data_IF_287008316367
#
_entry.id   IF_287008316367
#
_cell.length_a   1.000
_cell.length_b   1.000
_cell.length_c   1.000
_cell.angle_alpha   90.00
_cell.angle_beta   90.00
_cell.angle_gamma   90.00
#
_symmetry.space_group_name_H-M   'P 1'
#
loop_
_entity.id
_entity.type
_entity.pdbx_description
1 polymer ?
#
# COMPACT_ATOMS: atom_id res chain seq x y z
N UNK A 1 0.83 7.64 -5.68
CA UNK A 1 -0.53 7.56 -5.77
C UNK A 1 -1.12 5.77 -4.72
N UNK A 2 -1.42 6.63 -3.69
CA UNK A 2 -3.01 5.35 -3.53
C UNK A 2 -4.45 6.46 -2.71
N UNK A 3 -5.12 6.93 -4.08
CA UNK A 3 -6.26 7.00 -3.76
C UNK A 3 -6.97 6.62 -5.37
N UNK A 4 -6.52 5.76 -6.33
CA UNK A 4 -7.41 5.64 -6.57
C UNK A 4 -8.21 4.72 -6.66
N UNK A 5 -9.26 4.94 -6.05
CA UNK A 5 -10.60 4.43 -5.33
C UNK A 5 -11.32 4.62 -6.60
N UNK A 6 -11.32 3.67 -7.95
CA UNK A 6 -12.11 2.76 -8.23
C UNK A 6 -12.91 2.30 -7.93
N UNK A 7 -14.57 2.39 -8.22
CA UNK A 7 -15.62 1.85 -7.10
C UNK A 7 -16.12 0.42 -7.58
N UNK A 8 -15.13 -0.09 -8.05
CA UNK A 8 -15.22 -1.34 -8.56
C UNK A 8 -14.07 -2.57 -7.89
N UNK A 9 -13.46 -1.74 -7.34
CA UNK A 9 -12.48 -2.47 -6.70
C UNK A 9 -12.54 -4.26 -5.91
N UNK A 10 -12.55 -5.06 -6.32
CA UNK A 10 -13.01 -6.44 -5.63
C UNK A 10 -11.64 -6.71 -4.50
N UNK A 11 -11.13 -5.82 -3.80
CA UNK A 11 -10.05 -4.95 -2.62
C UNK A 11 -10.67 -4.66 -1.74
N UNK A 12 -11.81 -3.99 -1.75
CA UNK A 12 -12.44 -3.14 -0.40
C UNK A 12 -12.69 -3.96 0.78
N UNK A 13 -13.70 -4.98 0.44
CA UNK A 13 -13.68 -6.06 1.77
C UNK A 13 -12.14 -6.24 2.00
N UNK A 14 -11.54 -7.35 1.46
CA UNK A 14 -10.45 -7.51 2.07
C UNK A 14 -9.29 -6.68 2.46
N UNK A 15 -8.86 -5.02 2.41
CA UNK A 15 -9.04 -3.93 3.30
C UNK A 15 -9.62 -3.87 3.74
N UNK A 16 -10.99 -3.81 4.55
CA UNK A 16 -11.58 -3.74 5.11
C UNK A 16 -11.37 -4.34 6.72
N UNK A 17 -10.93 -5.88 6.01
CA UNK A 17 -10.31 -6.90 7.10
C UNK A 17 -9.13 -6.86 7.76
N UNK A 18 -8.45 -6.23 6.90
CA UNK A 18 -6.60 -6.31 7.19
C UNK A 18 -6.71 -5.50 8.88
N UNK A 19 -7.49 -3.93 8.69
CA UNK A 19 -6.92 -3.33 10.39
C UNK A 19 -8.26 -4.31 11.44
N UNK A 20 -8.93 -4.96 11.03
CA UNK A 20 -9.78 -5.46 12.18
C UNK A 20 -9.22 -7.00 12.45
N UNK A 21 -8.87 -7.74 11.97
CA UNK A 21 -7.81 -8.85 11.94
C UNK A 21 -7.60 -9.21 13.31
N UNK A 22 -6.38 -8.40 13.44
CA UNK A 22 -5.83 -8.38 14.89
C UNK A 22 -6.21 -8.10 16.26
N UNK A 23 -8.25 -7.56 15.98
CA UNK A 23 -9.02 -7.31 17.35
C UNK A 23 -10.16 -7.92 17.31
N UNK A 24 -10.19 -9.14 16.20
CA UNK A 24 -11.20 -9.76 16.60
C UNK A 24 -11.26 -11.03 17.56
N UNK A 25 -12.62 -10.90 18.70
CA UNK A 25 -12.64 -11.91 19.39
C UNK A 25 -13.16 -13.16 18.64
N UNK A 26 -13.36 -14.55 18.95
CA UNK A 26 -13.76 -15.57 18.31
C UNK A 26 -14.96 -15.51 17.80
N UNK A 27 -16.07 -15.04 18.27
CA UNK A 27 -17.63 -14.61 17.35
C UNK A 27 -17.53 -13.52 16.12
N UNK A 28 -16.60 -13.03 16.03
CA UNK A 28 -16.58 -11.66 15.27
C UNK A 28 -15.52 -12.34 14.36
N UNK A 29 -14.61 -13.31 14.54
CA UNK A 29 -14.10 -13.80 13.81
C UNK A 29 -14.90 -14.94 12.82
N UNK A 30 -15.53 -15.66 13.59
CA UNK A 30 -16.47 -16.49 13.03
C UNK A 30 -17.63 -16.04 12.27
N UNK A 31 -17.94 -14.76 12.66
CA UNK A 31 -18.86 -14.42 11.96
C UNK A 31 -18.29 -13.32 10.27
N UNK A 32 -17.34 -13.29 10.41
CA UNK A 32 -16.61 -12.91 9.45
C UNK A 32 -16.04 -13.64 8.19
N UNK A 33 -15.83 -15.25 8.96
CA UNK A 33 -15.47 -15.92 8.40
C UNK A 33 -16.39 -16.50 7.17
N UNK A 34 -17.98 -16.39 8.12
CA UNK A 34 -18.98 -16.92 6.87
C UNK A 34 -19.39 -15.68 6.19
N UNK A 35 -18.59 -14.25 6.25
CA UNK A 35 -19.20 -13.40 4.95
C UNK A 35 -18.43 -13.78 4.07
N UNK A 36 -16.88 -13.89 4.07
CA UNK A 36 -15.94 -14.09 3.50
C UNK A 36 -16.22 -15.37 2.61
N UNK A 37 -16.34 -16.46 3.18
CA UNK A 37 -17.00 -17.75 2.37
C UNK A 37 -17.98 -17.36 1.62
N UNK A 38 -18.96 -16.40 2.00
CA UNK A 38 -19.77 -16.51 0.92
C UNK A 38 -19.72 -14.94 -0.13
N UNK A 39 -19.02 -15.08 -0.31
CA UNK A 39 -18.18 -13.77 -1.53
C UNK A 39 -18.17 -14.71 -2.42
N UNK A 40 -18.59 -14.41 -3.59
CA UNK A 40 -19.39 -14.91 -5.24
C UNK A 40 -17.83 -14.64 -5.77
N UNK A 41 -17.28 -13.35 -5.86
CA UNK A 41 -15.98 -13.62 -6.17
C UNK A 41 -14.80 -14.28 -5.90
N UNK A 42 -14.20 -15.21 -6.71
CA UNK A 42 -13.33 -15.70 -6.25
C UNK A 42 -12.01 -15.42 -5.64
N UNK A 43 -11.72 -14.17 -6.31
CA UNK A 43 -9.97 -13.17 -5.87
C UNK A 43 -10.76 -12.44 -4.92
N UNK A 44 -11.92 -11.98 -4.37
CA UNK A 44 -11.87 -10.99 -3.10
C UNK A 44 -12.61 -12.01 -2.06
N UNK A 45 -13.00 -13.27 -2.37
CA UNK A 45 -13.00 -14.24 -1.40
C UNK A 45 -11.45 -15.12 -1.06
N UNK A 46 -10.78 -15.46 -2.08
CA UNK A 46 -9.43 -15.78 -1.73
C UNK A 46 -8.96 -14.68 -0.63
N UNK A 47 -8.51 -13.10 -0.96
CA UNK A 47 -8.24 -12.68 -0.73
C UNK A 47 -8.26 -12.30 1.27
N UNK A 48 -9.75 -12.11 1.48
CA UNK A 48 -10.54 -11.87 2.65
C UNK A 48 -10.03 -12.98 3.97
N UNK A 49 -10.14 -14.28 2.99
CA UNK A 49 -9.82 -15.58 3.68
C UNK A 49 -8.39 -15.14 4.02
N UNK A 50 -7.42 -15.00 3.05
CA UNK A 50 -6.38 -14.90 3.37
C UNK A 50 -5.65 -13.65 4.74
N UNK A 51 -6.52 -12.41 4.76
CA UNK A 51 -6.37 -11.67 5.79
C UNK A 51 -7.17 -12.28 7.48
N UNK A 52 -7.95 -13.32 7.26
CA UNK A 52 -8.78 -13.79 8.45
C UNK A 52 -7.76 -14.58 8.83
N UNK A 53 -6.88 -15.07 8.57
CA UNK A 53 -5.87 -16.32 8.70
C UNK A 53 -5.31 -15.30 10.22
N UNK A 54 -5.40 -14.28 10.14
CA UNK A 54 -4.60 -13.33 11.62
C UNK A 54 -5.84 -13.79 12.42
N UNK A 55 -6.31 -13.71 12.48
CA UNK A 55 -8.08 -13.99 13.08
C UNK A 55 -8.43 -15.02 13.65
N UNK A 56 -7.21 -16.47 13.52
CA UNK A 56 -7.57 -17.37 13.87
C UNK A 56 -6.67 -18.19 14.56
N UNK A 57 -7.07 -19.20 15.53
CA UNK A 57 -6.16 -19.68 15.92
C UNK A 57 -5.05 -20.62 15.06
N UNK A 58 -3.47 -20.70 15.60
CA UNK A 58 -2.86 -20.99 14.62
C UNK A 58 -2.68 -22.17 13.81
N UNK A 59 -3.35 -23.52 14.23
CA UNK A 59 -3.76 -24.83 14.01
C UNK A 59 -4.85 -24.17 12.92
N UNK A 60 -5.81 -23.62 13.28
CA UNK A 60 -6.64 -23.15 11.91
C UNK A 60 -6.11 -22.54 10.81
N UNK A 61 -5.17 -21.24 10.64
CA UNK A 61 -4.54 -20.68 9.66
C UNK A 61 -3.80 -21.44 8.35
N UNK A 62 -3.27 -22.51 8.96
CA UNK A 62 -2.90 -23.03 7.49
C UNK A 62 -3.93 -24.11 6.46
N UNK A 63 -5.05 -24.42 7.36
CA UNK A 63 -6.16 -24.60 7.05
C UNK A 63 -7.20 -23.72 6.05
N UNK A 64 -6.87 -22.58 6.00
CA UNK A 64 -7.64 -21.41 5.80
C UNK A 64 -7.06 -20.43 4.94
N UNK A 65 -5.24 -20.86 4.69
CA UNK A 65 -4.68 -20.34 3.79
C UNK A 65 -4.58 -21.21 2.63
N UNK A 66 -4.84 -22.41 3.21
CA UNK A 66 -5.38 -23.49 1.77
C UNK A 66 -6.21 -23.40 0.96
N UNK A 67 -7.73 -23.14 1.94
CA UNK A 67 -8.81 -22.49 1.24
C UNK A 67 -8.49 -20.72 0.57
N UNK A 68 -8.45 -20.15 1.10
CA UNK A 68 -7.68 -19.06 0.21
C UNK A 68 -6.93 -19.29 -1.20
N UNK A 69 -5.61 -20.31 -1.30
CA UNK A 69 -5.04 -20.64 -2.38
C UNK A 69 -6.01 -21.20 -3.02
N UNK A 70 -6.81 -22.36 -2.59
CA UNK A 70 -8.06 -23.00 -4.02
C UNK A 70 -9.13 -22.06 -4.62
N UNK A 71 -9.64 -20.89 -3.57
CA UNK A 71 -9.97 -20.07 -4.44
C UNK A 71 -9.69 -19.17 -5.42
N UNK A 72 -8.31 -18.55 -4.67
CA UNK A 72 -7.34 -18.21 -5.90
C UNK A 72 -6.61 -18.70 -6.84
N UNK A 73 -6.78 -20.17 -7.00
CA UNK A 73 -6.39 -20.95 -8.05
C UNK A 73 -7.37 -21.33 -9.11
N UNK A 74 -9.04 -20.58 -8.78
CA UNK A 74 -9.68 -21.15 -9.66
C UNK A 74 -9.98 -20.43 -10.44
N UNK A 75 -9.19 -19.13 -10.28
CA UNK A 75 -9.35 -17.73 -11.32
C UNK A 75 -9.09 -17.91 -12.14
N UNK A 76 -9.41 -18.07 -13.53
CA UNK A 76 -9.12 -17.96 -14.54
C UNK A 76 -7.98 -17.09 -15.73
N UNK A 77 -8.41 -15.58 -14.98
CA UNK A 77 -7.44 -14.87 -15.62
C UNK A 77 -5.85 -14.79 -15.07
N UNK A 78 -4.95 -14.97 -15.42
CA UNK A 78 -3.63 -14.88 -15.07
C UNK A 78 -3.42 -13.56 -13.95
N UNK A 79 -3.38 -12.47 -14.21
CA UNK A 79 -3.83 -11.29 -13.60
C UNK A 79 -4.53 -11.09 -12.55
N UNK A 80 -5.73 -11.75 -12.58
CA UNK A 80 -6.32 -11.42 -11.04
C UNK A 80 -5.94 -13.27 -10.37
N UNK A 81 -5.35 -14.02 -10.92
CA UNK A 81 -5.22 -15.18 -9.89
C UNK A 81 -3.90 -14.82 -9.25
N UNK A 82 -2.73 -13.96 -10.06
CA UNK A 82 -1.22 -13.51 -9.61
C UNK A 82 -1.82 -12.74 -7.88
N UNK A 83 -2.73 -11.51 -8.19
CA UNK A 83 -3.13 -10.68 -7.10
C UNK A 83 -3.86 -11.40 -6.45
N UNK A 84 -4.58 -12.93 -5.89
CA UNK A 84 -5.35 -13.35 -5.36
C UNK A 84 -4.20 -14.71 -4.30
N UNK A 85 -3.52 -14.92 -5.22
CA UNK A 85 -1.82 -16.11 -4.69
C UNK A 85 -1.83 -15.09 -3.48
N UNK A 86 -0.76 -14.15 -3.95
CA UNK A 86 0.34 -13.14 -3.33
C UNK A 86 -0.57 -12.79 -2.09
N UNK A 87 -1.45 -12.61 -1.39
CA UNK A 87 -1.74 -12.52 0.53
C UNK A 87 -1.35 -13.86 0.66
N UNK A 88 -1.96 -15.05 0.58
CA UNK A 88 -1.88 -15.97 1.23
C UNK A 88 -0.48 -16.37 0.91
N UNK A 89 0.38 -16.74 -0.05
CA UNK A 89 1.53 -17.01 -0.52
C UNK A 89 2.45 -16.73 0.81
N UNK A 90 2.69 -15.20 1.03
CA UNK A 90 3.21 -14.73 1.66
C UNK A 90 2.88 -14.78 3.34
N UNK A 91 2.17 -15.25 3.93
CA UNK A 91 1.55 -15.84 4.87
C UNK A 91 1.67 -17.31 5.22
N UNK A 92 2.27 -18.13 4.10
CA UNK A 92 2.49 -19.23 3.95
C UNK A 92 3.94 -19.58 5.08
N UNK A 93 4.27 -20.85 5.55
CA UNK A 93 5.49 -21.34 5.76
C UNK A 93 6.58 -21.02 5.12
N UNK A 94 7.88 -21.10 5.07
CA UNK A 94 9.45 -20.61 4.34
C UNK A 94 8.96 -21.83 3.18
N UNK A 95 8.84 -23.26 3.42
CA UNK A 95 8.76 -24.26 2.53
C UNK A 95 8.20 -24.34 1.46
N UNK A 96 6.44 -23.75 2.32
CA UNK A 96 5.29 -23.68 1.13
C UNK A 96 5.43 -22.62 0.24
N UNK A 97 6.26 -21.11 1.13
CA UNK A 97 6.70 -20.48 -0.05
C UNK A 97 7.46 -20.64 -0.72
N UNK A 98 8.47 -21.26 -1.36
CA UNK A 98 9.28 -21.30 -2.02
C UNK A 98 8.30 -22.36 -2.96
N UNK A 99 7.74 -22.69 -3.13
CA UNK A 99 7.03 -23.61 -3.79
C UNK A 99 5.60 -22.50 -4.26
N UNK A 100 5.02 -22.33 -3.99
CA UNK A 100 4.11 -20.87 -4.69
C UNK A 100 5.10 -19.90 -5.07
N UNK A 101 6.26 -19.52 -4.73
CA UNK A 101 6.93 -18.02 -5.32
C UNK A 101 7.02 -18.70 -6.86
N UNK A 102 7.72 -19.88 -7.24
CA UNK A 102 7.59 -20.51 -8.77
C UNK A 102 5.72 -20.89 -8.94
N UNK A 103 5.02 -21.12 -8.41
CA UNK A 103 3.69 -20.98 -8.86
C UNK A 103 3.40 -19.88 -9.52
N UNK A 104 3.67 -18.83 -8.61
CA UNK A 104 2.81 -17.47 -8.42
C UNK A 104 3.63 -16.65 -9.60
N UNK A 105 5.08 -17.08 -10.03
CA UNK A 105 5.94 -16.23 -11.06
C UNK A 105 5.48 -17.37 -12.58
N UNK A 106 5.13 -18.58 -12.30
CA UNK A 106 4.54 -19.21 -13.73
C UNK A 106 3.25 -18.51 -13.72
N UNK A 107 2.24 -18.34 -12.90
CA UNK A 107 0.95 -16.80 -13.12
C UNK A 107 1.28 -16.25 -14.10
N UNK A 108 2.43 -15.15 -13.32
CA UNK A 108 3.30 -13.92 -14.35
C UNK A 108 3.36 -14.59 -15.44
N UNK A 109 3.89 -15.15 -16.24
CA UNK A 109 4.46 -15.50 -17.26
C UNK A 109 3.53 -15.74 -18.03
N UNK A 110 2.44 -16.32 -17.83
CA UNK A 110 0.96 -16.60 -18.49
C UNK A 110 -0.06 -15.41 -18.75
N UNK A 111 0.80 -14.20 -18.15
CA UNK A 111 -0.22 -12.64 -18.64
C UNK A 111 0.10 -12.55 -19.81
N UNK A 112 -0.44 -12.07 -20.02
CA UNK A 112 -0.49 -10.93 -21.73
C UNK A 112 -0.79 -9.84 -21.59
N UNK A 113 0.37 -8.98 -22.40
CA UNK A 113 0.62 -7.74 -22.05
C UNK A 113 1.35 -7.42 -21.26
N UNK A 114 2.63 -6.41 -21.55
CA UNK A 114 3.58 -6.38 -20.88
C UNK A 114 3.31 -5.08 -19.67
N UNK A 115 2.18 -4.48 -19.75
CA UNK A 115 1.90 -3.79 -18.42
C UNK A 115 1.16 -4.12 -17.61
N UNK A 116 0.78 -5.29 -17.53
CA UNK A 116 0.03 -6.37 -16.31
C UNK A 116 1.37 -7.43 -15.97
N UNK A 117 2.33 -7.55 -17.28
CA UNK A 117 3.16 -8.62 -16.57
C UNK A 117 4.27 -8.10 -15.70
N UNK A 118 4.75 -6.67 -16.17
CA UNK A 118 5.62 -5.85 -15.18
C UNK A 118 5.11 -5.66 -14.35
N UNK A 119 3.74 -5.06 -13.83
CA UNK A 119 3.25 -5.13 -12.87
C UNK A 119 3.42 -6.39 -11.89
N UNK A 120 2.95 -7.38 -12.22
CA UNK A 120 3.14 -8.45 -11.85
C UNK A 120 4.42 -8.92 -11.15
N UNK A 121 5.52 -9.00 -12.27
CA UNK A 121 7.02 -8.60 -11.71
C UNK A 121 7.25 -8.23 -10.70
N UNK A 122 7.25 -7.29 -10.64
CA UNK A 122 7.37 -5.98 -9.57
C UNK A 122 6.57 -7.04 -7.96
N UNK A 123 5.57 -7.07 -7.93
CA UNK A 123 4.57 -7.74 -7.06
C UNK A 123 5.41 -8.70 -6.54
N UNK A 124 5.79 -9.83 -7.47
CA UNK A 124 6.50 -10.83 -7.12
C UNK A 124 7.86 -10.89 -6.24
N UNK A 125 8.76 -9.63 -6.33
CA UNK A 125 9.79 -9.60 -5.49
C UNK A 125 9.61 -10.04 -3.53
N UNK A 126 8.11 -9.33 -3.27
CA UNK A 126 8.11 -10.17 -2.03
C UNK A 126 8.20 -11.22 -1.60
N UNK A 127 7.97 -12.40 -2.76
CA UNK A 127 7.75 -13.77 -2.40
C UNK A 127 9.16 -14.54 -3.24
N UNK A 128 9.98 -13.61 -4.03
CA UNK A 128 11.09 -14.40 -4.77
C UNK A 128 11.97 -15.03 -3.96
N UNK A 129 12.33 -16.40 -4.32
CA UNK A 129 13.07 -17.37 -3.85
C UNK A 129 14.22 -16.36 -4.83
N UNK A 130 15.85 -17.15 -4.17
CA UNK A 130 16.91 -16.64 -5.28
C UNK A 130 16.80 -17.07 -6.77
N UNK A 131 16.36 -18.25 -6.66
CA UNK A 131 15.73 -18.78 -8.17
C UNK A 131 14.56 -17.92 -9.40
N UNK A 132 13.45 -17.87 -8.08
CA UNK A 132 12.44 -16.99 -8.88
C UNK A 132 12.92 -15.75 -9.29
N UNK A 133 13.93 -15.47 -8.42
CA UNK A 133 14.27 -13.83 -8.53
C UNK A 133 15.10 -13.54 -10.24
N UNK A 134 16.15 -14.27 -10.02
CA UNK A 134 16.74 -14.90 -11.63
C UNK A 134 16.23 -14.59 -12.22
N UNK A 135 15.04 -15.49 -12.49
CA UNK A 135 13.75 -15.92 -13.52
C UNK A 135 13.12 -14.40 -13.36
N UNK A 136 12.14 -13.88 -12.98
CA UNK A 136 11.82 -12.55 -12.52
C UNK A 136 12.33 -11.35 -13.19
N UNK A 137 13.83 -11.18 -12.80
CA UNK A 137 15.24 -10.30 -13.42
C UNK A 137 15.24 -10.15 -14.98
N UNK A 138 15.86 -11.67 -15.72
CA UNK A 138 15.38 -11.80 -17.04
C UNK A 138 13.91 -12.03 -17.74
N UNK A 139 13.09 -11.85 -17.23
CA UNK A 139 11.50 -11.53 -17.51
C UNK A 139 11.46 -9.87 -17.71
N UNK A 140 11.42 -9.38 -16.62
CA UNK A 140 11.90 -7.99 -16.89
C UNK A 140 12.82 -7.37 -18.01
N UNK A 141 13.90 -7.90 -18.09
CA UNK A 141 14.49 -7.19 -19.00
C UNK A 141 14.27 -7.55 -20.74
N UNK A 142 13.19 -8.58 -20.69
CA UNK A 142 12.94 -9.16 -22.03
C UNK A 142 11.01 -8.23 -22.27
N UNK A 143 10.57 -7.47 -21.19
CA UNK A 143 9.79 -6.58 -21.30
C UNK A 143 9.94 -5.79 -22.27
N UNK A 144 9.26 -5.76 -23.77
CA UNK A 144 9.34 -4.56 -24.55
C UNK A 144 8.78 -3.44 -24.09
N UNK A 145 7.74 -2.73 -23.33
CA UNK A 145 7.17 -1.97 -23.11
C UNK A 145 8.04 -1.05 -22.13
N UNK A 146 8.84 0.16 -22.29
CA UNK A 146 9.57 1.02 -21.83
C UNK A 146 9.64 0.95 -20.14
N UNK A 147 8.03 1.74 -20.14
CA UNK A 147 7.97 2.12 -19.02
C UNK A 147 8.20 0.78 -17.87
N UNK A 148 7.10 -0.21 -18.50
CA UNK A 148 6.82 -1.05 -17.63
C UNK A 148 8.26 -1.69 -17.11
N UNK A 149 9.13 -2.18 -17.68
CA UNK A 149 10.42 -2.60 -18.10
C UNK A 149 11.16 -1.77 -16.88
N UNK A 150 11.36 -0.71 -16.83
CA UNK A 150 12.11 0.14 -15.74
C UNK A 150 11.37 -0.34 -14.70
N UNK A 151 10.17 0.05 -14.61
CA UNK A 151 9.26 -0.30 -13.17
C UNK A 151 9.65 -1.69 -13.18
N UNK A 152 9.93 -3.06 -13.62
CA UNK A 152 10.10 -4.50 -13.13
C UNK A 152 11.64 -4.40 -12.48
N UNK A 153 12.26 -3.95 -13.33
CA UNK A 153 13.88 -3.39 -12.92
C UNK A 153 14.04 -2.74 -11.27
N UNK A 154 13.80 -1.71 -11.18
CA UNK A 154 13.72 -0.75 -10.55
C UNK A 154 13.23 -1.41 -8.36
N UNK A 155 11.97 -2.52 -8.85
CA UNK A 155 11.59 -3.14 -7.96
C UNK A 155 12.71 -3.80 -7.28
N UNK A 156 13.58 -4.45 -8.30
CA UNK A 156 14.34 -5.38 -7.57
C UNK A 156 15.93 -4.71 -7.60
N UNK A 157 15.91 -3.32 -7.63
CA UNK A 157 16.94 -2.56 -7.82
C UNK A 157 18.39 -3.08 -6.63
N UNK A 158 18.10 -3.50 -4.86
CA UNK A 158 19.07 -4.00 -4.49
C UNK A 158 19.96 -5.63 -5.26
N UNK A 159 19.22 -6.07 -6.17
CA UNK A 159 19.94 -7.39 -6.91
C UNK A 159 20.85 -6.69 -8.43
N UNK A 160 20.81 -5.63 -8.44
CA UNK A 160 21.70 -5.34 -9.88
C UNK A 160 22.64 -4.51 -9.60
N UNK A 161 23.22 -4.53 -10.74
CA UNK A 161 24.52 -4.15 -10.77
C UNK A 161 24.71 -2.43 -10.63
N UNK A 162 25.45 -1.81 -10.09
CA UNK A 162 25.65 -0.11 -10.20
C UNK A 162 25.83 0.17 -11.45
N UNK A 163 26.62 0.14 -12.79
CA UNK A 163 26.13 0.58 -13.41
C UNK A 163 24.55 0.08 -14.19
N UNK A 164 24.12 -1.06 -13.83
CA UNK A 164 22.62 -1.39 -14.41
C UNK A 164 21.91 0.25 -13.47
N UNK A 165 21.93 0.44 -12.30
CA UNK A 165 21.12 1.23 -11.45
C UNK A 165 20.71 2.35 -12.30
N UNK A 166 22.66 3.16 -12.64
CA UNK A 166 22.68 4.27 -13.09
C UNK A 166 21.98 4.04 -14.40
N UNK A 167 22.21 3.32 -15.47
CA UNK A 167 21.02 3.09 -16.32
C UNK A 167 19.60 3.39 -16.15
N UNK A 168 19.22 2.50 -15.69
CA UNK A 168 17.93 2.77 -15.10
C UNK A 168 17.54 4.68 -14.34
N UNK A 169 18.33 4.61 -13.61
CA UNK A 169 18.33 6.38 -13.17
C UNK A 169 17.73 7.01 -14.28
N UNK A 170 18.75 7.30 -15.14
CA UNK A 170 19.22 8.21 -16.60
C UNK A 170 17.71 7.65 -17.40
N UNK A 171 17.39 6.33 -17.27
CA UNK A 171 15.94 6.47 -18.44
C UNK A 171 14.47 6.49 -17.41
N UNK A 172 14.69 7.20 -16.27
CA UNK A 172 13.55 7.56 -15.30
C UNK A 172 13.29 8.49 -15.76
N UNK A 173 14.25 10.03 -16.16
CA UNK A 173 14.36 11.28 -16.91
C UNK A 173 12.68 11.30 -17.60
N UNK A 174 13.14 10.17 -18.85
CA UNK A 174 12.44 10.18 -19.84
C UNK A 174 10.55 9.67 -19.58
N UNK A 175 10.23 9.57 -18.28
CA UNK A 175 9.24 9.01 -17.90
C UNK A 175 8.25 10.15 -18.06
N UNK A 176 6.69 10.15 -18.63
CA UNK A 176 5.93 11.56 -18.56
C UNK A 176 5.43 11.28 -16.94
N UNK A 177 5.00 10.65 -16.85
CA UNK A 177 4.72 10.45 -14.99
C UNK A 177 5.48 11.08 -14.02
N UNK A 178 5.32 12.03 -13.83
CA UNK A 178 6.18 12.37 -12.30
C UNK A 178 5.52 11.64 -11.03
N UNK A 179 4.42 10.79 -11.07
CA UNK A 179 4.52 10.27 -9.89
C UNK A 179 5.48 8.76 -9.79
N UNK A 180 5.18 8.02 -11.21
CA UNK A 180 5.76 6.87 -11.58
C UNK A 180 7.52 7.79 -11.24
N UNK A 181 7.82 8.71 -12.22
CA UNK A 181 8.80 8.83 -11.57
C UNK A 181 9.63 9.25 -9.88
N UNK A 182 8.92 9.59 -9.55
CA UNK A 182 8.89 9.44 -7.96
C UNK A 182 9.31 8.23 -7.22
N UNK A 183 8.04 7.38 -7.33
CA UNK A 183 8.30 6.13 -7.22
C UNK A 183 9.49 5.24 -7.40
N UNK A 184 10.02 5.48 -8.75
CA UNK A 184 10.94 5.05 -9.36
C UNK A 184 12.70 5.68 -8.63
N UNK A 185 12.51 7.20 -8.32
CA UNK A 185 13.71 7.67 -7.68
C UNK A 185 13.53 6.76 -6.28
N UNK A 186 12.70 6.72 -5.45
CA UNK A 186 12.11 6.54 -4.11
C UNK A 186 12.95 5.23 -3.94
N UNK A 187 12.66 3.90 -4.88
CA UNK A 187 12.97 2.56 -5.52
C UNK A 187 14.71 2.53 -5.53
N UNK A 188 14.95 3.27 -5.81
CA UNK A 188 16.35 3.00 -6.41
C UNK A 188 17.75 4.13 -5.21
N UNK A 189 16.75 4.93 -4.82
CA UNK A 189 18.10 5.60 -3.58
C UNK A 189 18.51 4.56 -2.84
N UNK A 190 18.19 3.80 -1.84
CA UNK A 190 18.47 2.84 -1.15
C UNK A 190 19.85 2.40 -1.84
N UNK A 191 20.01 1.86 -3.01
CA UNK A 191 20.93 1.00 -4.21
C UNK A 191 21.86 2.28 -4.53
N UNK A 192 21.59 3.18 -4.67
CA UNK A 192 22.43 3.74 -5.54
C UNK A 192 23.91 4.73 -5.16
N UNK A 193 24.74 4.52 -5.67
CA UNK A 193 26.21 4.86 -5.26
C UNK A 193 26.29 6.12 -5.13
N UNK A 194 26.91 7.36 -4.39
CA UNK A 194 26.70 8.92 -3.83
C UNK A 194 26.79 9.71 -5.10
N UNK A 195 27.19 9.22 -6.31
CA UNK A 195 27.48 10.24 -7.15
C UNK A 195 25.95 9.82 -8.17
N UNK A 196 25.14 9.09 -8.05
CA UNK A 196 24.13 8.63 -9.02
C UNK A 196 23.10 9.29 -8.14
N UNK A 197 22.98 9.17 -6.91
CA UNK A 197 22.42 9.98 -5.76
C UNK A 197 22.30 11.13 -5.90
N UNK A 198 23.38 11.86 -5.83
CA UNK A 198 23.12 13.38 -6.36
C UNK A 198 22.48 13.54 -7.53
N UNK A 199 22.82 13.09 -8.37
CA UNK A 199 22.02 12.95 -10.11
C UNK A 199 20.56 12.94 -9.51
N UNK A 200 20.02 11.63 -9.05
CA UNK A 200 18.71 11.51 -8.17
C UNK A 200 18.15 13.11 -7.82
N UNK A 201 18.81 13.32 -6.55
CA UNK A 201 17.94 14.65 -6.39
C UNK A 201 18.20 15.71 -7.24
N UNK A 202 18.74 15.72 -8.65
CA UNK A 202 18.61 16.89 -10.08
C UNK A 202 17.48 16.44 -9.99
N UNK A 203 17.25 15.37 -10.50
CA UNK A 203 15.89 14.56 -11.10
C UNK A 203 14.47 14.69 -10.25
N UNK A 204 14.79 14.90 -8.99
CA UNK A 204 13.64 15.04 -8.12
C UNK A 204 13.20 16.43 -8.00
N UNK A 205 14.07 17.34 -8.25
CA UNK A 205 13.52 19.00 -8.04
C UNK A 205 13.28 19.53 -9.78
N UNK A 206 13.22 18.57 -10.49
CA UNK A 206 12.87 18.89 -12.03
C UNK A 206 11.61 18.38 -11.76
N UNK A 207 10.77 17.53 -10.93
CA UNK A 207 9.24 17.34 -10.89
C UNK A 207 8.67 18.29 -10.47
N UNK A 208 7.30 18.46 -9.99
CA UNK A 208 6.63 19.63 -9.75
C UNK A 208 5.30 18.51 -8.52
N UNK A 209 5.41 19.36 -7.30
CA UNK A 209 4.28 19.54 -6.55
C UNK A 209 4.31 18.51 -5.52
N UNK A 210 3.12 17.57 -5.21
CA UNK A 210 3.44 16.25 -4.33
C UNK A 210 4.99 15.23 -4.89
N UNK A 211 4.56 14.66 -5.89
CA UNK A 211 6.12 14.14 -6.32
C UNK A 211 7.30 14.78 -6.02
N UNK A 212 7.62 15.83 -6.54
CA UNK A 212 8.78 16.29 -5.64
C UNK A 212 9.44 16.57 -4.44
N UNK A 213 8.38 16.65 -3.70
CA UNK A 213 8.33 16.91 -2.12
C UNK A 213 8.28 15.50 -1.64
N UNK A 214 8.00 14.66 -2.09
CA UNK A 214 8.42 13.03 -1.51
C UNK A 214 9.66 12.46 -2.22
N UNK A 215 9.79 13.03 -3.60
CA UNK A 215 10.87 12.39 -4.20
C UNK A 215 12.22 13.14 -3.09
N UNK A 216 12.45 14.55 -2.51
CA UNK A 216 13.28 14.99 -1.76
C UNK A 216 13.52 14.39 -0.68
N UNK A 217 12.46 14.20 -0.15
CA UNK A 217 12.21 13.29 1.32
C UNK A 217 12.68 11.90 1.42
N UNK A 218 12.66 11.10 0.63
CA UNK A 218 13.17 9.78 0.33
C UNK A 218 14.60 10.11 -0.25
N UNK A 219 14.72 10.80 -0.61
CA UNK A 219 16.48 10.79 -1.84
C UNK A 219 17.41 11.41 -0.09
N UNK A 220 16.49 12.32 1.14
CA UNK A 220 17.26 13.34 1.81
C UNK A 220 17.44 11.40 3.06
N UNK A 221 16.77 10.59 3.06
CA UNK A 221 16.91 9.47 3.78
C UNK A 221 17.57 8.77 3.28
N UNK A 222 18.56 8.78 1.63
CA UNK A 222 19.83 7.83 1.18
C UNK A 222 20.73 8.89 1.30
N UNK A 223 20.72 10.65 1.69
CA UNK A 223 21.95 11.38 1.86
C UNK A 223 21.58 12.01 3.14
N UNK A 224 22.83 11.27 4.26
CA UNK A 224 22.28 11.97 6.08
C UNK A 224 23.29 13.54 5.43
N UNK A 225 24.21 13.89 4.91
CA UNK A 225 24.83 14.97 4.44
C UNK A 225 23.65 16.03 4.17
N UNK A 226 22.94 15.49 3.40
CA UNK A 226 21.74 16.59 3.00
C UNK A 226 20.26 16.36 3.46
N UNK A 227 20.24 15.11 3.83
CA UNK A 227 19.12 14.87 4.52
C UNK A 227 18.19 16.43 5.44
N UNK A 228 18.91 16.97 6.25
CA UNK A 228 18.37 18.07 6.68
C UNK A 228 17.87 19.04 5.68
N UNK A 229 18.71 19.57 4.65
CA UNK A 229 18.65 20.80 3.34
C UNK A 229 17.42 19.98 2.77
N UNK A 230 17.00 18.96 2.12
CA UNK A 230 16.33 18.36 1.77
C UNK A 230 14.83 18.34 2.31
N UNK A 231 14.67 17.80 3.20
CA UNK A 231 13.50 17.73 3.90
C UNK A 231 13.18 19.20 4.35
N UNK A 232 13.83 20.53 4.25
CA UNK A 232 13.12 21.71 4.41
C UNK A 232 12.94 22.29 3.08
N UNK A 233 13.33 21.69 2.41
CA UNK A 233 12.63 22.20 0.44
C UNK A 233 11.63 21.41 0.12
N UNK A 234 11.18 19.79 0.65
CA UNK A 234 10.02 19.25 0.62
C UNK A 234 9.22 19.38 1.71
N UNK A 235 9.29 20.50 3.07
CA UNK A 235 8.31 20.39 3.42
C UNK A 235 8.36 22.11 3.27
N UNK A 236 8.41 22.66 2.34
CA UNK A 236 8.26 24.11 1.92
C UNK A 236 7.03 23.78 0.76
N UNK A 237 7.63 22.69 -0.22
CA UNK A 237 7.07 22.51 -1.36
C UNK A 237 5.38 21.93 -0.99
N UNK A 238 5.31 21.02 0.25
CA UNK A 238 4.38 20.31 0.85
C UNK A 238 3.36 21.44 1.56
N UNK A 239 4.09 22.50 2.23
CA UNK A 239 3.00 23.68 2.49
C UNK A 239 2.83 24.78 1.70
N UNK A 240 3.15 24.31 0.53
CA UNK A 240 2.79 25.42 -0.74
C UNK A 240 2.04 24.96 -1.68
N UNK A 241 1.78 23.79 -1.07
CA UNK A 241 0.81 23.31 -2.45
C UNK A 241 -0.67 23.24 -2.29
N UNK A 242 -1.33 23.90 -3.25
CA UNK A 242 -3.06 24.62 -3.55
C UNK A 242 -3.94 23.88 -2.30
N UNK A 243 -4.30 22.32 -3.48
CA UNK A 243 -5.35 21.54 -3.04
C UNK A 243 -5.01 21.19 -0.96
N UNK A 244 -6.16 21.80 -0.38
CA UNK A 244 -5.73 21.00 1.23
C UNK A 244 -5.84 19.31 1.41
N UNK A 245 -6.11 18.81 0.00
CA UNK A 245 -5.87 17.02 0.14
C UNK A 245 -4.66 16.72 -0.10
N UNK A 246 -4.07 17.31 -0.99
CA UNK A 246 -2.31 17.10 -1.69
C UNK A 246 -1.76 17.42 -0.27
N UNK A 247 -1.94 18.70 0.04
CA UNK A 247 -1.07 19.15 1.62
C UNK A 247 -1.23 18.45 2.54
N UNK A 248 -2.28 18.02 2.92
CA UNK A 248 -2.44 16.90 3.89
C UNK A 248 -2.19 16.01 3.58
N UNK A 249 -1.73 15.28 2.49
CA UNK A 249 -1.43 13.73 2.05
C UNK A 249 0.42 14.25 2.05
N UNK A 250 0.55 14.78 1.66
CA UNK A 250 2.15 15.58 1.28
C UNK A 250 3.17 15.65 3.17
N UNK A 251 2.39 16.40 3.79
CA UNK A 251 2.28 16.19 5.02
C UNK A 251 2.34 15.48 5.81
N UNK A 252 1.60 14.51 5.76
CA UNK A 252 1.24 13.23 6.93
C UNK A 252 2.37 12.01 5.79
N UNK A 253 2.06 11.74 4.87
CA UNK A 253 3.58 11.18 4.02
C UNK A 253 4.81 11.63 4.88
N UNK A 254 5.51 12.76 4.93
CA UNK A 254 6.32 13.63 5.55
C UNK A 254 6.85 12.82 6.73
N UNK A 255 5.84 12.77 7.43
CA UNK A 255 5.83 12.57 8.72
C UNK A 255 6.75 11.67 9.09
N UNK A 256 5.87 10.67 8.32
CA UNK A 256 7.11 9.00 8.28
C UNK A 256 8.28 9.00 8.64
N UNK A 257 8.76 9.48 8.07
CA UNK A 257 10.46 9.73 7.57
C UNK A 257 10.99 10.79 8.46
N UNK A 258 11.05 11.11 9.96
CA UNK A 258 10.63 11.97 10.14
C UNK A 258 11.32 12.30 11.59
N UNK A 259 11.77 12.71 12.33
CA UNK A 259 11.66 12.48 13.55
C UNK A 259 10.69 13.04 14.40
N UNK A 260 10.62 12.36 15.72
CA UNK A 260 9.13 12.34 16.56
C UNK A 260 8.71 13.27 16.91
N UNK A 261 10.26 14.13 17.22
CA UNK A 261 10.27 15.84 17.59
C UNK A 261 9.30 16.90 16.60
N UNK A 262 9.47 16.61 15.92
CA UNK A 262 8.76 17.48 14.21
C UNK A 262 7.51 16.72 14.30
N UNK A 263 6.35 15.63 14.74
CA UNK A 263 5.55 14.99 14.13
C UNK A 263 4.52 16.16 14.96
N UNK A 264 4.56 16.34 15.98
CA UNK A 264 3.73 17.16 16.70
C UNK A 264 2.79 18.74 16.05
N UNK A 265 4.11 19.19 15.52
CA UNK A 265 3.82 20.89 14.75
C UNK A 265 3.59 20.41 13.37
N UNK A 266 4.28 19.32 12.60
CA UNK A 266 3.26 18.50 11.17
C UNK A 266 2.04 18.45 11.23
N UNK A 267 1.59 17.89 12.22
CA UNK A 267 0.53 16.85 12.48
C UNK A 267 -0.75 18.43 12.82
N UNK A 268 -0.34 19.12 13.49
CA UNK A 268 -1.22 20.06 13.19
C UNK A 268 -1.25 20.63 11.94
N UNK A 269 -0.40 21.24 11.59
CA UNK A 269 -0.74 21.78 9.88
C UNK A 269 -1.65 20.88 8.99
N UNK A 270 -1.11 19.69 9.22
CA UNK A 270 -1.93 18.17 8.32
C UNK A 270 -3.29 18.50 8.30
N UNK A 271 -3.42 18.08 9.75
CA UNK A 271 -4.76 18.40 10.43
C UNK A 271 -5.82 19.21 10.37
N UNK A 272 -5.33 20.75 10.40
CA UNK A 272 -5.71 21.60 9.49
C UNK A 272 -6.17 21.69 7.90
N UNK A 273 -5.22 21.24 7.51
CA UNK A 273 -5.82 21.17 5.70
C UNK A 273 -6.73 19.70 5.57
N UNK A 274 -6.01 18.55 6.21
CA UNK A 274 -7.70 17.70 5.98
C UNK A 274 -8.95 18.03 6.67
N UNK A 275 -8.86 19.45 7.87
CA UNK A 275 -10.78 19.61 7.88
C UNK A 275 -10.94 20.37 7.24
N UNK A 276 -10.00 21.33 6.28
CA UNK A 276 -10.54 22.22 5.24
C UNK A 276 -10.83 21.47 3.59
N UNK A 277 -11.15 19.46 4.02
CA UNK A 277 -11.46 19.01 2.55
C UNK A 277 -12.80 18.64 3.01
N UNK A 278 -13.84 19.11 2.14
CA UNK A 278 -15.26 19.33 1.68
C UNK A 278 -15.53 17.59 1.90
N UNK A 279 -14.99 16.86 0.44
CA UNK A 279 -15.55 15.33 0.49
C UNK A 279 -14.97 14.55 1.72
N UNK A 280 -15.83 13.56 1.93
CA UNK A 280 -16.15 13.42 3.27
C UNK A 280 -15.25 11.69 3.28
N UNK A 281 -15.37 11.72 1.95
CA UNK A 281 -14.59 10.40 1.83
C UNK A 281 -12.76 10.68 2.12
N UNK A 282 -12.37 11.41 1.31
CA UNK A 282 -10.84 11.91 1.22
C UNK A 282 -10.79 12.28 2.82
N UNK A 283 -11.78 13.26 3.34
CA UNK A 283 -11.44 13.91 4.74
C UNK A 283 -11.60 12.53 5.59
N UNK A 284 -12.43 11.75 5.49
CA UNK A 284 -11.93 10.49 6.42
C UNK A 284 -11.03 9.22 6.32
N UNK A 285 -9.88 9.73 5.08
CA UNK A 285 -8.71 8.95 4.64
C UNK A 285 -7.70 9.91 5.50
N UNK A 286 -7.84 11.14 5.08
CA UNK A 286 -6.63 12.13 5.92
C UNK A 286 -6.31 11.71 7.09
N UNK A 287 -7.68 12.42 7.93
CA UNK A 287 -7.95 11.96 9.48
C UNK A 287 -7.53 10.72 9.76
N UNK A 288 -7.52 9.44 9.25
CA UNK A 288 -7.31 8.16 9.70
C UNK A 288 -5.69 8.27 9.42
N UNK A 289 -5.17 8.66 8.51
CA UNK A 289 -3.61 8.24 8.52
C UNK A 289 -3.16 9.36 9.25
N UNK A 290 -3.71 10.40 9.99
CA UNK A 290 -2.83 11.73 11.04
C UNK A 290 -2.96 10.66 12.54
N UNK A 291 -3.70 9.90 12.53
CA UNK A 291 -4.35 9.30 13.97
C UNK A 291 -2.47 8.83 14.84
N UNK A 292 -1.27 8.05 14.03
CA UNK A 292 -0.34 7.38 14.58
C UNK A 292 0.48 8.66 14.82
N UNK A 293 0.54 9.85 14.72
CA UNK A 293 1.10 11.46 14.20
C UNK A 293 0.85 11.96 15.67
N UNK A 294 -0.08 11.85 16.04
CA UNK A 294 -0.91 12.57 17.37
C UNK A 294 -0.51 12.21 18.59
N UNK A 295 -0.41 12.82 19.44
CA UNK A 295 -0.26 12.43 20.79
C UNK A 295 -1.86 12.24 21.15
N UNK A 296 -1.92 11.11 22.18
CA UNK A 296 -3.12 10.53 22.69
C UNK A 296 -4.21 11.11 22.84
N UNK A 297 -3.81 12.32 23.32
CA UNK A 297 -5.79 13.17 23.50
C UNK A 297 -6.05 13.63 22.55
N UNK A 298 -5.10 14.18 21.51
CA UNK A 298 -5.73 14.81 20.11
C UNK A 298 -6.10 13.50 19.50
N UNK A 299 -5.29 12.53 19.04
CA UNK A 299 -5.66 10.93 18.38
C UNK A 299 -7.11 10.47 18.81
N UNK A 300 -7.81 10.44 20.10
CA UNK A 300 -9.17 9.95 20.54
C UNK A 300 -9.86 11.23 19.68
N UNK A 301 -9.47 12.82 19.92
CA UNK A 301 -10.64 13.49 18.89
C UNK A 301 -10.62 13.13 17.89
N UNK A 302 -9.63 12.87 16.89
CA UNK A 302 -9.01 12.86 15.84
C UNK A 302 -10.29 11.76 14.92
N UNK A 303 -9.91 10.35 15.91
CA UNK A 303 -10.53 9.34 15.44
C UNK A 303 -12.11 9.38 15.52
N UNK A 304 -12.66 10.11 16.74
CA UNK A 304 -13.74 10.64 16.47
C UNK A 304 -14.30 11.18 15.47
N UNK A 305 -13.95 12.04 15.15
CA UNK A 305 -14.01 13.00 13.90
C UNK A 305 -14.18 12.26 12.41
N UNK A 306 -13.23 11.28 12.67
CA UNK A 306 -12.89 10.48 10.97
C UNK A 306 -14.32 9.49 11.21
N UNK A 307 -14.27 9.21 12.40
CA UNK A 307 -15.51 7.74 12.13
C UNK A 307 -16.59 9.06 11.72
N UNK A 308 -17.22 10.13 12.16
CA UNK A 308 -17.95 10.52 11.56
C UNK A 308 -17.98 11.13 10.03
N UNK A 309 -17.15 11.36 9.92
CA UNK A 309 -16.99 11.25 8.21
C UNK A 309 -17.13 10.39 7.56
N UNK A 310 -16.09 9.26 8.14
CA UNK A 310 -16.75 7.80 7.27
C UNK A 310 -17.95 7.76 7.19
N UNK A 311 -18.63 7.93 8.44
CA UNK A 311 -20.15 7.90 8.62
C UNK A 311 -21.19 8.48 7.59
N UNK A 312 -20.65 9.72 7.43
CA UNK A 312 -21.35 10.49 5.91
C UNK A 312 -20.55 9.65 4.53
N UNK A 313 -19.80 8.69 4.37
CA UNK A 313 -19.73 8.12 2.91
C UNK A 313 -20.99 7.30 2.47
N UNK A 314 -21.47 7.71 1.19
CA UNK A 314 -22.78 7.46 0.60
C UNK A 314 -22.45 5.94 0.71
N UNK A 315 -21.40 5.36 -0.45
CA UNK A 315 -21.17 3.67 -0.50
C UNK A 315 -20.68 3.10 0.93
N UNK A 316 -21.68 2.16 1.21
CA UNK A 316 -21.67 1.51 2.64
C UNK A 316 -20.40 0.33 2.35
N UNK A 317 -19.83 -0.04 1.59
CA UNK A 317 -18.61 -0.78 1.31
C UNK A 317 -17.12 0.23 1.40
N UNK A 318 -17.36 1.87 0.63
CA UNK A 318 -16.09 2.52 1.13
C UNK A 318 -16.55 2.77 2.95
N UNK A 319 -17.41 3.33 3.26
CA UNK A 319 -17.70 3.42 4.70
C UNK A 319 -17.12 2.44 5.69
N UNK A 320 -17.61 0.92 5.14
CA UNK A 320 -16.74 -0.09 5.74
C UNK A 320 -15.94 -0.08 5.88
N UNK A 321 -14.85 0.46 5.23
CA UNK A 321 -13.93 0.17 4.85
C UNK A 321 -13.06 1.36 5.84
N UNK A 322 -13.26 2.54 5.20
CA UNK A 322 -13.09 4.03 6.56
C UNK A 322 -12.91 3.54 8.07
N UNK A 323 -14.20 3.49 7.80
CA UNK A 323 -14.31 2.86 9.91
C UNK A 323 -13.81 1.73 10.30
N UNK A 324 -13.18 0.60 9.29
CA UNK A 324 -12.52 -0.16 9.89
C UNK A 324 -10.78 0.22 10.06
N UNK A 325 -10.49 0.93 9.73
CA UNK A 325 -9.26 1.52 9.65
C UNK A 325 -9.00 2.50 11.08
N UNK A 326 -10.16 2.69 11.43
CA UNK A 326 -9.96 3.37 13.29
C UNK A 326 -10.27 2.44 14.20
N UNK A 327 -10.23 0.61 13.86
CA UNK A 327 -10.79 0.10 14.85
C UNK A 327 -9.67 -0.25 15.83
N UNK A 328 -7.83 -0.16 15.39
CA UNK A 328 -7.09 -0.07 16.16
C UNK A 328 -6.67 0.86 16.95
N UNK A 329 -7.42 2.02 16.89
CA UNK A 329 -7.27 3.63 18.11
C UNK A 329 -8.76 3.54 18.81
N UNK A 330 -9.52 2.19 18.25
CA UNK A 330 -10.40 2.70 19.87
C UNK A 330 -10.55 1.69 20.70
N UNK A 331 -11.21 2.07 21.85
CA UNK A 331 -11.28 1.39 23.46
C UNK A 331 -11.48 0.34 22.82
N UNK A 332 -11.37 -0.69 24.09
CA UNK A 332 -12.44 -2.12 24.45
C UNK A 332 -13.51 -2.08 24.20
N UNK A 333 -14.27 -1.25 25.09
CA UNK A 333 -15.86 -1.45 24.65
C UNK A 333 -16.03 -0.93 23.33
N UNK A 334 -15.52 0.11 22.46
CA UNK A 334 -15.99 0.32 21.53
C UNK A 334 -15.63 -0.29 20.17
N UNK A 335 -14.64 -1.19 20.44
CA UNK A 335 -14.36 -1.67 19.63
C UNK A 335 -15.04 -3.08 18.51
N UNK A 336 -15.74 -4.06 19.46
CA UNK A 336 -16.64 -5.13 19.08
C UNK A 336 -17.62 -4.16 18.31
N UNK A 337 -18.37 -3.08 19.11
CA UNK A 337 -19.30 -2.25 18.16
C UNK A 337 -18.87 -1.68 17.10
N UNK A 338 -17.65 -1.31 16.54
CA UNK A 338 -16.98 -0.99 15.38
C UNK A 338 -16.86 -1.92 14.30
N UNK A 339 -16.10 -3.13 14.71
CA UNK A 339 -16.51 -4.69 14.00
C UNK A 339 -17.97 -4.95 13.80
N UNK A 340 -18.74 -4.90 14.41
CA UNK A 340 -20.15 -5.39 14.47
C UNK A 340 -20.76 -4.40 13.31
N UNK A 341 -20.45 -2.85 12.74
CA UNK A 341 -20.80 -2.10 12.33
C UNK A 341 -20.21 -2.23 10.54
N UNK A 342 -19.06 -2.52 10.68
CA UNK A 342 -18.36 -3.00 9.54
C UNK A 342 -19.04 -4.41 9.14
N UNK A 343 -18.79 -5.34 9.98
CA UNK A 343 -19.55 -6.62 9.12
C UNK A 343 -20.64 -6.77 8.55
N UNK A 344 -21.83 -5.66 9.61
CA UNK A 344 -22.94 -5.53 8.96
C UNK A 344 -23.32 -5.10 7.80
N UNK A 345 -22.37 -4.16 7.49
CA UNK A 345 -22.21 -3.15 6.19
C UNK A 345 -22.01 -4.07 4.43
N UNK A 346 -21.06 -4.83 5.22
CA UNK A 346 -20.58 -6.27 4.34
C UNK A 346 -21.92 -7.26 3.68
N UNK A 347 -22.80 -7.61 5.17
CA UNK A 347 -23.58 -8.58 5.20
C UNK A 347 -24.85 -7.57 4.17
N UNK A 348 -25.13 -6.76 4.26
CA UNK A 348 -26.34 -5.83 3.50
C UNK A 348 -25.81 -5.81 1.67
N UNK A 349 -25.01 -5.69 1.45
CA UNK A 349 -24.16 -5.82 0.23
C UNK A 349 -23.65 -6.80 -0.35
N UNK A 350 -23.37 -8.13 0.34
CA UNK A 350 -23.17 -9.56 -0.52
C UNK A 350 -24.32 -10.03 -1.27
#
# INVERSE_FOLDING_TARGET
>A
MPFSTQPDDEFTFSRALDPMAAHMEAASASRALRVARAVRDAGARARALAVLSRAVPEDERLALLGEALSAARSIGDPWRRVRALMPAALRMPEQAREMLAREVFQAVMNIQGDWLRGRALSMLRRLATAEVRRQALQAARALKAHNERISALCAYAGDLPPDELERLLAQVESIPDEWLRQSLLASLAEHLPRPALERAVDLARRLHGTPRALALAELGLALPDWGPLLREEALADARNLAQPSERAEALTELMAGMPAESHAALAGEALAAARAVSDPLIRAALLADLIEFLPARDGTAVVGEAGLAARGITDPILRAEHLSRLIPYLGEAERPLAIGEVLSLFEDSA
#
